data_IF_338090038728
#
_entry.id   IF_338090038728
#
_cell.length_a   1.000
_cell.length_b   1.000
_cell.length_c   1.000
_cell.angle_alpha   90.00
_cell.angle_beta   90.00
_cell.angle_gamma   90.00
#
_symmetry.space_group_name_H-M   'P 1'
#
loop_
_entity.id
_entity.type
_entity.pdbx_description
1 polymer ?
#
# COMPACT_ATOMS: atom_id res chain seq x y z
N UNK A 1 22.90 -2.54 16.02
CA UNK A 1 21.40 -1.86 15.35
C UNK A 1 20.09 -2.65 15.34
N UNK A 2 19.30 -1.56 15.96
CA UNK A 2 18.04 -2.59 16.16
C UNK A 2 17.11 -2.83 14.57
N UNK A 3 16.10 -3.37 14.42
CA UNK A 3 15.24 -3.36 13.26
C UNK A 3 14.32 -2.30 13.33
N UNK A 4 14.29 -1.22 12.79
CA UNK A 4 13.18 -0.06 13.07
C UNK A 4 11.82 -0.89 12.98
N UNK A 5 11.40 0.50 13.53
CA UNK A 5 9.56 0.08 13.49
C UNK A 5 8.87 0.22 12.52
N UNK A 6 7.90 -0.30 12.11
CA UNK A 6 6.81 0.16 10.87
C UNK A 6 5.16 0.07 11.46
N UNK A 7 4.63 0.77 10.98
CA UNK A 7 2.99 1.10 10.89
C UNK A 7 2.81 0.46 9.37
N UNK A 8 1.91 -0.67 9.47
CA UNK A 8 0.68 -0.65 8.39
C UNK A 8 -0.22 -0.32 8.85
N UNK A 9 -1.40 0.71 7.68
CA UNK A 9 -2.10 1.20 7.82
C UNK A 9 -2.91 1.96 6.62
N UNK A 10 -4.32 1.82 6.60
CA UNK A 10 -5.22 2.16 5.49
C UNK A 10 -5.13 3.65 5.47
N UNK A 11 -4.62 4.11 3.68
CA UNK A 11 -4.75 5.62 3.47
C UNK A 11 -6.42 6.85 3.86
N UNK A 12 -7.59 5.69 3.56
CA UNK A 12 -8.14 6.39 4.12
C UNK A 12 -8.57 5.78 5.64
N UNK A 13 -8.35 5.67 6.04
CA UNK A 13 -8.27 5.27 7.50
C UNK A 13 -8.94 6.74 8.59
N UNK A 14 -8.14 8.08 8.09
CA UNK A 14 -8.69 9.06 8.57
C UNK A 14 -9.80 9.81 8.12
N UNK A 15 -10.32 8.99 6.86
CA UNK A 15 -12.10 9.63 6.39
C UNK A 15 -12.85 9.84 7.26
N UNK A 16 -13.56 10.45 7.08
CA UNK A 16 -14.83 10.58 8.13
C UNK A 16 -16.50 9.62 7.50
N UNK A 17 -16.54 9.05 8.31
CA UNK A 17 -17.41 8.22 7.81
C UNK A 17 -19.18 8.72 8.08
N UNK A 18 -20.23 8.82 7.05
CA UNK A 18 -21.18 8.93 7.74
C UNK A 18 -21.34 10.95 7.87
N UNK A 19 -22.05 11.50 8.53
CA UNK A 19 -22.10 13.05 8.69
C UNK A 19 -20.89 13.00 9.66
N UNK A 20 -19.94 13.03 10.68
CA UNK A 20 -18.83 13.11 11.48
C UNK A 20 -18.18 11.84 12.15
N UNK A 21 -18.56 10.78 11.63
CA UNK A 21 -17.94 9.73 12.29
C UNK A 21 -16.48 9.04 11.68
N UNK A 22 -15.63 8.06 12.43
CA UNK A 22 -14.75 7.39 11.79
C UNK A 22 -15.27 6.15 11.92
N UNK A 23 -14.45 5.34 11.01
CA UNK A 23 -14.48 3.67 10.97
C UNK A 23 -13.81 3.15 12.16
N UNK A 24 -14.30 2.70 13.44
CA UNK A 24 -13.53 1.88 14.38
C UNK A 24 -12.67 1.06 13.76
N UNK A 25 -12.74 0.33 12.40
CA UNK A 25 -11.55 -0.86 12.31
C UNK A 25 -10.32 -0.54 11.60
N UNK A 26 -10.81 1.17 11.88
CA UNK A 26 -8.97 1.57 11.10
C UNK A 26 -8.52 2.63 11.73
N UNK A 27 -7.17 2.18 11.73
CA UNK A 27 -6.54 3.64 12.90
C UNK A 27 -6.14 4.77 12.58
N UNK A 28 -5.98 5.94 12.89
CA UNK A 28 -5.96 7.08 12.51
C UNK A 28 -4.15 6.94 12.79
N UNK A 29 -3.75 7.29 11.12
CA UNK A 29 -2.08 6.75 10.98
C UNK A 29 -1.56 8.62 11.01
N UNK A 30 -2.26 9.63 11.02
CA UNK A 30 -1.59 10.94 11.21
C UNK A 30 -0.63 11.43 12.30
N UNK A 31 -1.13 10.73 13.26
CA UNK A 31 -0.32 10.25 14.20
C UNK A 31 1.13 9.47 14.81
N UNK A 32 1.32 8.97 13.51
CA UNK A 32 1.91 8.30 13.56
C UNK A 32 3.58 8.70 14.11
N UNK A 33 4.50 8.38 14.50
CA UNK A 33 5.51 9.76 14.81
C UNK A 33 6.72 9.06 13.45
N UNK A 34 7.06 10.20 12.84
CA UNK A 34 8.00 10.12 11.48
C UNK A 34 9.60 9.29 11.51
N UNK A 35 9.65 8.64 13.17
CA UNK A 35 10.47 7.68 13.61
C UNK A 35 10.22 6.10 13.45
N UNK A 36 9.61 6.06 12.95
CA UNK A 36 9.18 4.69 12.40
C UNK A 36 8.68 4.57 10.95
N UNK A 37 8.72 3.57 10.14
CA UNK A 37 8.48 3.02 8.98
C UNK A 37 6.66 3.43 8.68
N UNK A 38 6.53 4.05 7.41
CA UNK A 38 5.01 4.20 7.24
C UNK A 38 5.03 3.09 5.93
N UNK A 39 3.94 2.33 6.30
CA UNK A 39 3.98 1.43 5.06
C UNK A 39 2.17 1.06 4.43
N UNK A 40 1.31 2.16 4.00
CA UNK A 40 0.06 2.81 3.39
C UNK A 40 -0.18 1.13 2.89
N UNK A 41 -1.23 0.50 2.87
CA UNK A 41 -2.20 -0.64 2.35
C UNK A 41 -2.32 0.53 1.36
N UNK A 42 -1.72 0.56 -0.30
CA UNK A 42 -2.40 1.05 -1.12
C UNK A 42 -3.27 0.03 -2.17
N UNK A 43 -4.31 -0.42 -1.66
CA UNK A 43 -5.38 -1.19 -2.18
C UNK A 43 -6.54 -0.76 -2.81
N UNK A 44 -6.65 0.36 -3.42
CA UNK A 44 -7.66 0.84 -4.25
C UNK A 44 -7.76 0.36 -5.71
N UNK A 45 -9.06 0.34 -5.73
CA UNK A 45 -9.86 -0.44 -6.91
C UNK A 45 -10.11 0.68 -7.88
N UNK A 46 -9.57 0.74 -8.98
CA UNK A 46 -10.08 2.24 -10.35
C UNK A 46 -9.39 1.22 -11.44
N UNK A 47 -9.65 1.73 -12.82
CA UNK A 47 -9.28 1.42 -14.06
C UNK A 47 -8.01 1.81 -14.70
N UNK A 48 -7.14 3.36 -13.98
CA UNK A 48 -5.98 3.77 -14.54
C UNK A 48 -5.29 3.99 -13.36
N UNK A 49 -5.23 3.27 -12.09
CA UNK A 49 -4.54 3.81 -10.67
C UNK A 49 -4.22 5.12 -10.35
N UNK A 50 -5.42 5.78 -11.52
CA UNK A 50 -5.82 7.36 -10.40
C UNK A 50 -5.68 7.10 -8.70
N UNK A 51 -6.59 6.42 -8.50
CA UNK A 51 -7.16 6.05 -7.11
C UNK A 51 -5.99 5.61 -6.25
N UNK A 52 -5.08 4.82 -6.63
CA UNK A 52 -3.55 4.23 -5.97
C UNK A 52 -2.94 5.89 -5.79
N UNK A 53 -2.66 5.85 -6.93
CA UNK A 53 -1.81 7.28 -6.52
C UNK A 53 -2.71 8.89 -5.82
N UNK A 54 -3.55 8.90 -5.49
CA UNK A 54 -4.41 9.95 -4.78
C UNK A 54 -4.03 9.53 -3.39
N UNK A 55 -4.19 7.92 -3.01
CA UNK A 55 -3.75 7.33 -1.94
C UNK A 55 -2.32 7.54 -1.24
N UNK A 56 -1.24 7.22 -2.00
CA UNK A 56 -0.23 7.65 -1.77
C UNK A 56 -0.06 8.99 -1.42
N UNK A 57 -0.44 9.86 -2.52
CA UNK A 57 -0.56 11.33 -2.40
C UNK A 57 -0.65 11.74 -1.00
N UNK A 58 -1.82 11.59 -0.56
CA UNK A 58 -2.83 11.74 0.61
C UNK A 58 -2.03 11.51 1.93
N UNK A 59 -1.13 10.11 1.98
CA UNK A 59 -0.17 9.90 2.94
C UNK A 59 0.71 11.13 3.03
N UNK A 60 1.52 10.90 2.13
CA UNK A 60 2.45 12.01 1.31
C UNK A 60 2.44 13.67 1.76
N UNK A 61 1.30 13.65 1.73
CA UNK A 61 0.98 15.03 2.20
C UNK A 61 0.63 15.48 3.59
N UNK A 62 0.40 14.34 4.22
CA UNK A 62 0.21 14.68 5.60
C UNK A 62 1.12 14.00 6.61
N UNK A 63 2.24 13.32 5.99
CA UNK A 63 3.16 12.44 6.40
C UNK A 63 4.41 13.84 7.17
N UNK A 64 4.79 13.83 8.25
CA UNK A 64 5.59 14.97 8.65
C UNK A 64 6.85 14.37 8.05
N UNK A 65 8.13 15.45 8.04
CA UNK A 65 9.32 15.47 6.87
C UNK A 65 10.23 14.97 7.47
N UNK A 66 10.75 13.73 6.93
CA UNK A 66 11.65 12.98 6.70
C UNK A 66 11.17 11.26 6.76
N UNK A 67 10.08 11.58 7.40
CA UNK A 67 9.27 10.06 7.19
C UNK A 67 9.19 8.84 5.99
N UNK A 68 9.82 8.05 6.48
CA UNK A 68 10.04 6.68 5.26
C UNK A 68 9.04 6.38 4.70
N UNK A 69 8.39 6.59 3.71
CA UNK A 69 7.22 6.12 3.19
C UNK A 69 7.21 4.80 2.17
N UNK A 70 6.81 3.84 2.85
CA UNK A 70 6.83 2.47 1.66
C UNK A 70 5.55 1.43 1.53
N UNK A 71 4.66 2.10 0.46
CA UNK A 71 3.34 1.94 -0.08
C UNK A 71 3.04 0.44 -0.52
N UNK A 72 2.26 0.22 0.24
CA UNK A 72 1.87 -1.96 0.09
C UNK A 72 1.07 -1.70 -1.69
N UNK A 73 1.59 -2.46 -2.43
CA UNK A 73 0.21 -2.26 -3.64
C UNK A 73 0.10 -4.35 -3.74
N UNK A 74 -1.53 -3.76 -3.99
CA UNK A 74 -2.12 -4.98 -4.41
C UNK A 74 -2.53 -5.34 -5.72
N UNK A 75 -2.16 -5.91 -6.61
CA UNK A 75 -2.49 -6.32 -7.80
C UNK A 75 -1.21 -7.77 -8.47
N UNK A 76 -1.10 -7.76 -9.89
CA UNK A 76 -0.21 -8.41 -10.18
C UNK A 76 0.25 -7.87 -12.11
N UNK A 77 1.27 -8.22 -12.46
CA UNK A 77 1.86 -7.52 -13.46
C UNK A 77 1.18 -7.59 -15.09
N UNK A 78 0.93 -6.95 -15.82
CA UNK A 78 0.49 -7.00 -17.26
C UNK A 78 -0.97 -6.79 -17.15
N UNK A 79 -2.06 -7.45 -15.96
CA UNK A 79 -3.52 -7.35 -16.16
C UNK A 79 -4.13 -6.75 -14.69
N UNK A 80 -5.37 -6.64 -14.77
CA UNK A 80 -6.40 -6.45 -14.19
C UNK A 80 -6.45 -7.44 -13.56
N UNK A 81 -6.57 -7.95 -12.15
CA UNK A 81 -6.68 -8.72 -11.17
C UNK A 81 -7.32 -8.10 -10.14
N UNK A 82 -8.96 -8.47 -10.11
CA UNK A 82 -10.02 -8.32 -8.87
C UNK A 82 -10.20 -6.42 -9.22
N UNK A 83 -10.08 -6.38 -9.77
CA UNK A 83 -10.28 -4.84 -10.29
C UNK A 83 -9.37 -3.88 -9.89
N UNK A 84 -8.52 -4.48 -9.58
CA UNK A 84 -6.64 -3.49 -9.35
C UNK A 84 -6.46 -3.42 -10.34
N UNK A 85 -5.51 -2.57 -10.52
CA UNK A 85 -4.77 -2.03 -11.54
C UNK A 85 -3.46 -2.88 -11.92
N UNK A 86 -3.23 -3.09 -13.32
CA UNK A 86 -1.96 -3.68 -13.38
C UNK A 86 -0.67 -3.39 -12.51
N UNK A 87 0.26 -3.81 -12.17
CA UNK A 87 0.89 -3.56 -11.12
C UNK A 87 2.43 -2.38 -12.13
N UNK A 88 2.48 -2.33 -13.13
CA UNK A 88 3.32 -1.30 -13.66
C UNK A 88 2.59 -0.02 -13.86
N UNK A 89 1.30 0.29 -14.43
CA UNK A 89 0.44 1.24 -14.13
C UNK A 89 0.09 2.16 -12.99
N UNK A 90 0.44 1.03 -11.63
CA UNK A 90 0.44 1.49 -10.26
C UNK A 90 1.59 2.16 -9.92
N UNK A 91 2.44 1.66 -10.28
CA UNK A 91 4.00 2.07 -10.40
C UNK A 91 4.54 3.06 -11.28
N UNK A 92 3.38 3.82 -12.19
CA UNK A 92 3.82 4.61 -12.98
C UNK A 92 3.03 5.74 -12.76
N UNK A 93 1.80 5.39 -12.00
CA UNK A 93 0.92 6.38 -11.67
C UNK A 93 1.77 7.27 -10.13
N UNK A 94 2.15 6.62 -9.65
CA UNK A 94 3.24 7.21 -8.12
C UNK A 94 4.14 7.30 -8.50
N UNK A 95 4.80 7.10 -9.09
CA UNK A 95 6.26 7.92 -10.08
C UNK A 95 5.85 9.34 -10.43
N UNK A 96 4.83 10.00 -10.87
CA UNK A 96 4.23 10.64 -11.65
C UNK A 96 3.82 11.78 -10.90
N UNK A 97 2.94 11.42 -9.24
CA UNK A 97 2.18 12.12 -8.47
C UNK A 97 3.12 12.23 -7.28
N UNK A 98 4.23 11.09 -6.78
CA UNK A 98 4.83 11.42 -5.51
C UNK A 98 6.16 11.02 -6.03
N UNK A 99 6.93 11.70 -7.06
CA UNK A 99 8.52 10.80 -7.44
C UNK A 99 9.45 10.95 -5.85
N UNK A 100 8.93 11.40 -5.19
CA UNK A 100 9.78 11.24 -3.26
C UNK A 100 9.70 10.08 -2.62
N UNK A 101 9.02 9.01 -3.12
CA UNK A 101 8.20 7.66 -2.89
C UNK A 101 9.82 6.63 -3.67
N UNK A 102 10.51 6.23 -2.62
CA UNK A 102 11.98 5.69 -3.39
C UNK A 102 11.63 4.44 -3.52
N UNK A 103 10.56 3.36 -2.31
CA UNK A 103 10.30 2.33 -2.15
C UNK A 103 8.90 1.78 -2.09
N UNK A 104 8.29 0.80 -2.71
CA UNK A 104 7.27 0.16 -2.87
C UNK A 104 7.69 -1.75 -2.12
N UNK A 105 5.95 -2.07 -1.68
CA UNK A 105 6.35 -3.82 -1.29
C UNK A 105 4.86 -3.90 -1.94
N UNK A 106 4.61 -4.99 -1.93
CA UNK A 106 3.57 -5.73 -3.02
C UNK A 106 2.66 -7.17 -1.62
N UNK A 107 1.50 -6.83 -2.10
CA UNK A 107 0.25 -7.88 -1.70
C UNK A 107 -0.33 -8.41 -2.12
N UNK A 108 -0.23 -9.57 -2.41
CA UNK A 108 0.41 -10.69 -1.91
C UNK A 108 1.18 -11.86 -2.68
N UNK A 109 2.39 -12.51 -1.95
CA UNK A 109 3.29 -13.17 -2.79
C UNK A 109 2.31 -14.35 -4.03
N UNK A 110 1.24 -14.86 -3.31
CA UNK A 110 0.10 -15.57 -3.89
C UNK A 110 -0.46 -15.08 -4.74
N UNK A 111 -0.43 -13.60 -5.11
CA UNK A 111 -1.35 -13.27 -6.11
C UNK A 111 0.00 -13.01 -7.64
N UNK A 112 1.09 -12.82 -7.07
CA UNK A 112 2.30 -12.88 -8.30
C UNK A 112 2.49 -14.88 -8.77
N UNK A 113 2.79 -15.42 -7.67
CA UNK A 113 3.34 -16.67 -7.48
C UNK A 113 1.85 -17.61 -7.44
N UNK A 114 0.36 -18.30 -7.63
CA UNK A 114 -0.04 -18.67 -7.32
C UNK A 114 -0.17 -19.64 -6.99
N UNK A 115 0.62 -20.85 -8.02
CA UNK A 115 1.16 -22.08 -7.78
C UNK A 115 2.21 -22.40 -6.89
N UNK A 116 3.21 -21.36 -7.24
CA UNK A 116 4.27 -21.77 -5.79
C UNK A 116 4.00 -21.40 -4.25
N UNK A 117 3.03 -20.75 -4.07
CA UNK A 117 2.62 -20.71 -3.13
C UNK A 117 1.37 -21.24 -2.39
N UNK A 118 1.21 -22.36 -3.39
CA UNK A 118 0.32 -23.54 -2.82
C UNK A 118 1.08 -24.39 -2.97
N UNK A 119 2.19 -24.56 -3.66
CA UNK A 119 3.40 -25.82 -3.42
C UNK A 119 3.92 -25.80 -2.12
N UNK A 120 4.31 -24.32 -1.77
CA UNK A 120 4.90 -24.03 -0.54
C UNK A 120 3.80 -24.76 0.92
N UNK A 121 2.54 -24.47 0.46
CA UNK A 121 1.84 -25.03 1.86
C UNK A 121 2.06 -26.95 2.11
N UNK A 122 2.51 -27.58 1.38
CA UNK A 122 2.74 -28.75 1.43
C UNK A 122 4.41 -29.11 1.44
N UNK A 123 4.99 -28.35 1.62
CA UNK A 123 6.58 -28.26 1.93
C UNK A 123 7.27 -29.94 0.77
N UNK A 124 6.75 -30.05 -0.34
CA UNK A 124 7.20 -31.22 -1.07
C UNK A 124 8.79 -30.18 -1.48
N UNK A 125 9.66 -30.60 -1.05
CA UNK A 125 11.05 -30.52 -1.59
C UNK A 125 10.86 -32.05 -2.42
N UNK A 126 11.10 -31.60 -3.43
CA UNK A 126 11.31 -33.05 -4.70
C UNK A 126 12.56 -32.77 -4.58
#
# INVERSE_FOLDING_TARGET
RGLKAGAVFFPDGNQTVGAQGFDSRLQPWDRFPSTIEWHPMTYAICEDASCVAAQVQRVTAQAPTGTHIQPALAGTWGQTLHQHPPLEKQLQAIRQTSPQIQAVSHFAFSWQEPEFDRNRKFCQLR
#
